data_IF_900322467120
#
_entry.id   IF_900322467120
#
_cell.length_a   1.000
_cell.length_b   1.000
_cell.length_c   1.000
_cell.angle_alpha   90.00
_cell.angle_beta   90.00
_cell.angle_gamma   90.00
#
_symmetry.space_group_name_H-M   'P 1'
#
loop_
_entity.id
_entity.type
_entity.pdbx_description
1 polymer ?
#
# COMPACT_ATOMS: atom_id res chain seq x y z
N UNK A 1 7.56 5.27 10.28
CA UNK A 1 8.96 4.92 9.45
C UNK A 1 8.61 6.22 8.26
N UNK A 2 9.72 7.27 8.69
CA UNK A 2 9.54 8.67 8.17
C UNK A 2 9.37 8.52 6.58
N UNK A 3 9.20 9.01 5.41
CA UNK A 3 9.21 8.99 4.19
C UNK A 3 10.59 8.99 3.55
N UNK A 4 12.02 9.63 4.20
CA UNK A 4 12.90 9.17 3.95
C UNK A 4 13.38 7.59 3.92
N UNK A 5 13.09 7.10 5.70
CA UNK A 5 13.31 5.76 5.66
C UNK A 5 12.61 4.69 4.68
N UNK A 6 11.54 5.56 4.37
CA UNK A 6 10.90 4.27 3.18
C UNK A 6 11.66 4.31 1.77
N UNK A 7 12.30 5.38 1.41
CA UNK A 7 12.81 5.62 0.24
C UNK A 7 13.81 4.96 0.21
N UNK A 8 14.70 4.94 1.56
CA UNK A 8 16.13 4.32 1.97
C UNK A 8 15.80 2.69 1.30
N UNK A 9 14.96 2.16 2.33
CA UNK A 9 14.28 0.92 2.54
C UNK A 9 13.98 0.19 1.31
N UNK A 10 13.17 0.72 0.39
CA UNK A 10 12.76 0.01 -1.30
C UNK A 10 13.77 0.88 -2.16
N UNK A 11 14.87 1.43 -2.44
CA UNK A 11 15.94 1.52 -2.94
C UNK A 11 16.81 0.21 -2.38
N UNK A 12 17.12 -0.09 -1.49
CA UNK A 12 17.76 -1.04 -1.43
C UNK A 12 17.21 -2.08 -1.55
N UNK A 13 15.94 -2.61 -1.22
CA UNK A 13 15.47 -3.91 -1.56
C UNK A 13 15.27 -3.64 -3.43
N UNK A 14 15.74 -2.95 -4.35
CA UNK A 14 16.03 -2.92 -5.56
C UNK A 14 17.65 -3.19 -5.62
N UNK A 15 18.14 -2.96 -4.70
CA UNK A 15 19.51 -3.01 -5.20
C UNK A 15 20.38 -1.59 -5.69
N UNK A 16 19.30 -0.69 -5.78
CA UNK A 16 19.78 0.57 -6.16
C UNK A 16 20.61 1.38 -5.56
N UNK A 17 21.74 2.57 -5.92
CA UNK A 17 22.75 3.07 -5.64
C UNK A 17 21.90 4.41 -5.60
N UNK A 18 22.25 5.43 -4.03
CA UNK A 18 21.45 6.54 -4.25
C UNK A 18 21.71 7.67 -5.85
N UNK A 19 22.96 7.77 -6.08
CA UNK A 19 23.46 8.23 -7.46
C UNK A 19 23.04 7.87 -8.70
N UNK A 20 22.23 6.44 -8.98
CA UNK A 20 21.68 5.50 -9.77
C UNK A 20 20.17 5.89 -9.53
N UNK A 21 19.47 6.23 -8.58
CA UNK A 21 18.29 6.35 -8.45
C UNK A 21 18.02 7.96 -8.57
N UNK A 22 18.93 8.85 -8.02
CA UNK A 22 18.88 10.57 -8.09
C UNK A 22 19.02 10.62 -9.48
N UNK A 23 19.54 9.86 -10.64
CA UNK A 23 19.78 10.44 -11.70
C UNK A 23 18.48 10.05 -12.75
N UNK A 24 17.63 8.31 -12.05
CA UNK A 24 16.41 8.27 -12.35
C UNK A 24 15.41 8.73 -12.01
N UNK A 25 15.61 9.60 -11.46
CA UNK A 25 14.17 10.96 -10.73
C UNK A 25 15.02 12.11 -11.61
N UNK A 26 15.88 12.19 -12.40
CA UNK A 26 16.03 13.68 -13.13
C UNK A 26 16.97 14.03 -12.38
N UNK A 27 17.63 13.99 -11.36
CA UNK A 27 18.59 14.60 -10.31
C UNK A 27 19.84 15.03 -11.55
N UNK A 28 20.43 15.85 -11.76
CA UNK A 28 21.78 16.09 -12.55
C UNK A 28 22.97 15.85 -11.49
N UNK A 29 23.53 14.56 -12.74
CA UNK A 29 25.10 13.35 -12.59
C UNK A 29 25.72 13.42 -11.03
N UNK A 30 25.93 14.95 -11.06
CA UNK A 30 27.04 15.59 -10.24
C UNK A 30 26.61 15.61 -8.92
N UNK A 31 25.05 15.79 -8.77
CA UNK A 31 24.00 15.63 -7.29
C UNK A 31 23.59 15.11 -7.21
N UNK A 32 22.92 13.39 -8.03
CA UNK A 32 21.95 12.94 -7.64
C UNK A 32 22.07 12.33 -6.48
N UNK A 33 23.25 11.82 -5.75
CA UNK A 33 23.48 10.90 -4.63
C UNK A 33 23.52 11.97 -3.77
N UNK A 34 23.71 13.22 -3.59
CA UNK A 34 23.74 14.52 -2.32
C UNK A 34 22.69 14.31 -2.10
N UNK A 35 21.50 15.14 -3.11
CA UNK A 35 20.54 15.14 -3.39
C UNK A 35 19.19 13.98 -2.47
N UNK A 36 19.63 12.80 -2.81
CA UNK A 36 18.41 11.51 -2.36
C UNK A 36 19.66 11.61 -1.37
N UNK A 37 20.83 11.12 -0.86
CA UNK A 37 21.17 11.33 0.28
C UNK A 37 20.22 12.23 1.76
N UNK A 38 19.67 13.54 1.03
CA UNK A 38 19.18 14.58 2.37
C UNK A 38 17.52 14.49 2.00
N UNK A 39 17.45 13.61 1.12
CA UNK A 39 15.62 12.67 0.99
C UNK A 39 15.68 11.24 2.31
N UNK A 40 16.46 10.46 1.56
CA UNK A 40 16.72 9.50 2.35
C UNK A 40 16.81 9.72 4.37
N UNK A 41 17.78 10.63 4.59
CA UNK A 41 17.97 11.72 5.97
C UNK A 41 16.95 12.09 6.35
N UNK A 42 15.75 12.62 5.55
CA UNK A 42 14.72 13.28 6.36
C UNK A 42 15.16 14.37 6.10
N UNK A 43 16.60 15.16 6.11
CA UNK A 43 16.76 16.79 5.59
C UNK A 43 15.88 17.44 5.39
N UNK A 44 15.82 16.72 4.21
CA UNK A 44 14.08 17.55 3.22
C UNK A 44 13.06 16.37 2.89
N UNK A 45 11.76 17.12 2.71
CA UNK A 45 10.67 16.37 2.34
C UNK A 45 10.51 16.37 0.89
N UNK A 46 10.51 15.19 -0.02
CA UNK A 46 10.01 14.92 -1.51
C UNK A 46 8.74 15.96 -1.86
N UNK A 47 8.30 17.08 -2.88
CA UNK A 47 7.30 17.22 -3.06
C UNK A 47 6.48 16.23 -3.81
N UNK A 48 5.30 16.30 -4.07
CA UNK A 48 4.22 15.06 -4.70
C UNK A 48 4.96 14.45 -6.06
N UNK A 49 5.46 15.32 -7.22
CA UNK A 49 5.44 15.20 -8.65
C UNK A 49 7.13 14.59 -8.44
N UNK A 50 7.89 14.22 -7.08
CA UNK A 50 8.79 13.95 -7.03
C UNK A 50 8.85 12.50 -5.75
N UNK A 51 8.17 12.57 -5.24
CA UNK A 51 7.37 11.23 -4.67
C UNK A 51 6.78 10.22 -5.72
N UNK A 52 5.67 10.61 -6.81
CA UNK A 52 5.79 10.32 -8.05
C UNK A 52 6.40 9.51 -8.89
N UNK A 53 7.50 10.27 -9.12
CA UNK A 53 8.76 9.65 -9.96
C UNK A 53 9.44 8.84 -8.83
N UNK A 54 10.14 9.09 -7.65
CA UNK A 54 10.66 8.03 -7.08
C UNK A 54 9.32 6.53 -6.75
N UNK A 55 8.50 6.57 -6.26
CA UNK A 55 7.53 5.55 -6.49
C UNK A 55 7.51 4.96 -7.88
N UNK A 56 7.13 5.40 -8.73
CA UNK A 56 7.24 4.58 -10.50
C UNK A 56 8.93 4.05 -10.68
N UNK A 57 9.87 4.94 -10.35
CA UNK A 57 11.35 3.93 -9.87
C UNK A 57 11.47 3.20 -9.03
N UNK A 58 11.12 2.77 -7.83
CA UNK A 58 10.96 2.09 -6.93
C UNK A 58 10.23 0.76 -7.39
N UNK A 59 8.77 1.15 -8.31
CA UNK A 59 8.02 0.31 -8.45
C UNK A 59 7.03 0.17 -7.37
N UNK A 60 6.64 1.19 -7.01
CA UNK A 60 5.71 1.07 -5.30
C UNK A 60 4.65 2.25 -5.93
N UNK A 61 3.40 1.93 -5.01
CA UNK A 61 2.31 2.88 -5.25
C UNK A 61 3.07 4.38 -4.24
N UNK A 62 2.51 5.48 -4.74
CA UNK A 62 3.29 6.57 -4.49
C UNK A 62 2.83 6.95 -2.17
N UNK A 63 1.45 6.09 -1.88
CA UNK A 63 1.00 5.61 -0.60
C UNK A 63 1.54 5.28 0.08
N UNK A 64 2.83 4.18 -0.79
CA UNK A 64 3.91 3.40 0.14
C UNK A 64 4.95 3.64 0.42
N UNK A 65 4.81 5.46 0.15
CA UNK A 65 6.11 6.58 0.51
C UNK A 65 5.48 7.60 1.70
N UNK A 66 4.44 7.73 1.94
CA UNK A 66 3.69 8.37 2.59
C UNK A 66 2.85 8.19 3.47
N UNK A 67 3.46 7.28 4.37
CA UNK A 67 2.75 6.80 5.45
C UNK A 67 2.83 7.82 6.38
N UNK A 68 1.72 7.79 7.39
CA UNK A 68 1.73 8.97 8.64
C UNK A 68 3.12 8.14 9.56
N UNK A 69 3.84 9.69 9.80
CA UNK A 69 4.37 9.30 11.30
C UNK A 69 3.67 8.63 12.47
N UNK A 70 3.67 7.12 12.72
CA UNK A 70 3.94 6.54 13.47
C UNK A 70 4.70 6.23 14.20
N UNK A 71 6.05 6.29 14.31
CA UNK A 71 7.51 6.54 15.09
C UNK A 71 7.11 6.79 16.31
N UNK A 72 6.41 7.09 17.06
CA UNK A 72 5.95 7.30 18.38
C UNK A 72 4.79 6.58 18.44
N UNK A 73 4.83 5.99 20.25
CA UNK A 73 3.80 5.21 20.28
C UNK A 73 2.09 6.41 20.40
N UNK A 74 2.18 8.08 20.52
CA UNK A 74 1.81 8.75 20.85
C UNK A 74 0.85 9.35 18.82
N UNK A 75 2.27 9.38 18.44
CA UNK A 75 1.75 9.32 17.03
C UNK A 75 0.79 8.27 16.61
N UNK A 76 1.09 7.33 16.84
CA UNK A 76 0.52 6.04 16.45
C UNK A 76 -0.92 6.09 16.73
N UNK A 77 -1.07 6.38 18.10
CA UNK A 77 -2.27 6.69 19.09
C UNK A 77 -3.35 8.02 18.13
N UNK A 78 -2.45 9.01 17.60
CA UNK A 78 -3.61 10.19 17.15
C UNK A 78 -3.61 9.60 15.77
N UNK A 79 -3.20 8.54 14.74
CA UNK A 79 -3.26 8.14 14.13
C UNK A 79 -4.75 7.34 14.13
N UNK A 80 -4.52 6.42 15.14
CA UNK A 80 -5.69 6.02 15.28
C UNK A 80 -6.82 6.05 15.50
N UNK A 81 -7.05 7.36 16.63
CA UNK A 81 -7.92 8.26 16.52
C UNK A 81 -8.71 8.76 15.86
N UNK A 82 -7.63 9.48 14.65
CA UNK A 82 -8.20 10.46 13.32
C UNK A 82 -8.77 9.30 12.39
N UNK A 83 -8.38 7.43 12.83
CA UNK A 83 -9.51 6.82 12.02
C UNK A 83 -10.70 6.07 12.29
N UNK A 84 -10.84 6.63 13.89
CA UNK A 84 -12.15 6.00 14.57
C UNK A 84 -12.71 7.65 14.16
N UNK A 85 -12.58 8.78 14.47
CA UNK A 85 -13.55 9.74 13.50
C UNK A 85 -13.50 10.27 12.61
N UNK A 86 -12.62 10.01 11.85
CA UNK A 86 -13.03 9.90 9.89
C UNK A 86 -12.79 8.60 9.25
N UNK A 87 -12.88 7.39 9.93
CA UNK A 87 -12.81 6.24 8.77
C UNK A 87 -14.06 5.18 9.49
N UNK A 88 -14.50 5.57 10.83
CA UNK A 88 -15.55 4.67 11.66
C UNK A 88 -14.84 3.28 11.72
N UNK A 89 -13.44 3.77 11.88
CA UNK A 89 -12.57 2.24 12.72
C UNK A 89 -13.36 2.08 14.62
N UNK A 90 -13.42 1.17 15.10
CA UNK A 90 -13.45 1.19 16.04
C UNK A 90 -12.62 0.16 17.36
N UNK A 91 -12.33 0.46 18.29
CA UNK A 91 -11.51 -0.61 19.23
C UNK A 91 -12.99 -1.51 19.35
N UNK A 92 -12.69 -2.97 19.87
CA UNK A 92 -13.19 -4.01 20.25
C UNK A 92 -12.47 -5.04 20.74
N UNK A 93 -12.83 -5.73 21.35
CA UNK A 93 -12.34 -7.30 21.96
C UNK A 93 -12.58 -8.17 21.27
N UNK A 94 -12.30 -9.34 21.39
CA UNK A 94 -12.04 -10.67 21.04
C UNK A 94 -11.11 -11.47 21.90
N UNK A 95 -12.27 -12.44 22.08
CA UNK A 95 -11.23 -13.53 23.47
C UNK A 95 -10.16 -13.13 24.03
N UNK A 96 -10.14 -11.29 24.94
CA UNK A 96 -9.28 -11.15 25.92
C UNK A 96 -8.12 -10.22 24.88
N UNK A 97 -7.99 -9.86 23.41
CA UNK A 97 -7.55 -9.37 22.77
C UNK A 97 -8.25 -8.20 22.06
N UNK A 98 -7.44 -7.03 22.27
CA UNK A 98 -7.56 -5.89 21.58
C UNK A 98 -7.44 -5.96 20.16
N UNK A 99 -8.48 -5.73 19.50
CA UNK A 99 -8.94 -5.78 17.87
C UNK A 99 -9.40 -4.30 17.46
N UNK A 100 -8.90 -3.93 16.19
CA UNK A 100 -9.48 -2.97 15.44
C UNK A 100 -10.60 -3.17 14.92
N UNK A 101 -12.08 -3.14 14.62
CA UNK A 101 -13.07 -3.45 14.14
C UNK A 101 -13.83 -2.26 13.57
N UNK A 102 -14.48 -2.70 12.07
CA UNK A 102 -15.27 -1.66 11.65
C UNK A 102 -16.49 -2.14 12.32
N UNK A 103 -17.11 -0.39 12.04
CA UNK A 103 -18.36 -0.45 12.36
C UNK A 103 -19.62 -0.43 11.38
N UNK A 104 -20.55 -1.16 11.62
CA UNK A 104 -21.56 -1.51 10.87
C UNK A 104 -22.65 -0.37 10.98
N UNK A 105 -22.23 0.41 12.40
CA UNK A 105 -23.64 0.93 12.83
C UNK A 105 -23.70 2.72 11.49
N UNK A 106 -22.67 2.94 10.99
CA UNK A 106 -22.44 3.43 9.65
C UNK A 106 -22.19 2.44 8.32
N UNK A 107 -23.15 2.77 7.73
CA UNK A 107 -23.10 1.84 6.41
C UNK A 107 -22.30 2.29 4.97
N UNK A 108 -22.47 3.69 5.12
CA UNK A 108 -21.11 4.20 4.37
C UNK A 108 -19.70 3.89 4.29
N UNK A 109 -19.52 4.28 5.33
CA UNK A 109 -18.06 4.14 5.55
C UNK A 109 -17.46 2.64 5.84
N UNK A 110 -18.26 2.14 6.25
CA UNK A 110 -18.74 0.36 6.43
C UNK A 110 -18.39 -0.40 5.36
N UNK A 111 -18.87 0.14 4.25
CA UNK A 111 -19.21 -0.90 3.05
C UNK A 111 -17.70 -0.49 2.22
N UNK A 112 -17.13 0.84 2.22
CA UNK A 112 -16.20 1.51 1.67
C UNK A 112 -14.31 1.08 2.39
N UNK A 113 -14.91 0.33 3.38
CA UNK A 113 -13.31 0.29 4.07
C UNK A 113 -13.85 -1.22 4.21
N UNK A 114 -15.00 -1.93 4.49
CA UNK A 114 -15.06 -3.47 4.29
C UNK A 114 -14.76 -4.13 2.85
N UNK A 115 -14.67 -3.53 2.07
CA UNK A 115 -13.69 -4.27 0.10
C UNK A 115 -12.10 -4.54 1.17
N UNK A 116 -11.94 -2.98 0.97
CA UNK A 116 -10.29 -3.05 1.26
C UNK A 116 -9.37 -4.04 2.49
N UNK A 117 -10.68 -3.82 3.72
CA UNK A 117 -10.03 -4.62 5.03
C UNK A 117 -10.17 -6.18 4.12
N UNK A 118 -11.05 -6.61 3.37
CA UNK A 118 -11.32 -7.94 3.22
C UNK A 118 -10.07 -8.26 2.16
N UNK A 119 -10.13 -7.53 1.41
CA UNK A 119 -9.00 -8.04 0.67
C UNK A 119 -7.81 -8.40 1.19
N UNK A 120 -7.07 -7.42 2.20
CA UNK A 120 -6.35 -7.15 3.08
C UNK A 120 -6.45 -8.81 3.75
N UNK A 121 -7.18 -9.48 4.27
CA UNK A 121 -7.48 -10.51 5.07
C UNK A 121 -7.89 -11.83 4.70
N UNK A 122 -8.10 -11.37 3.50
CA UNK A 122 -7.54 -12.84 2.06
C UNK A 122 -6.08 -13.00 1.90
N UNK A 123 -5.89 -11.74 1.74
CA UNK A 123 -4.36 -12.02 1.19
C UNK A 123 -3.56 -12.12 2.89
N UNK A 124 -3.33 -12.20 3.65
CA UNK A 124 -2.91 -12.46 5.03
C UNK A 124 -3.08 -13.41 5.42
N UNK A 125 -4.73 -14.51 5.28
CA UNK A 125 -4.92 -15.91 5.45
C UNK A 125 -4.38 -16.59 4.31
N UNK A 126 -4.16 -16.59 2.77
CA UNK A 126 -3.21 -16.80 2.48
C UNK A 126 -1.43 -17.37 2.54
N UNK A 127 -0.92 -16.08 3.34
CA UNK A 127 -0.20 -16.34 3.72
C UNK A 127 0.01 -17.17 4.86
N UNK A 128 -0.66 -17.15 5.93
CA UNK A 128 -0.93 -18.07 7.14
C UNK A 128 -1.22 -20.00 6.41
N UNK A 129 -1.40 -19.11 5.30
CA UNK A 129 -1.91 -20.91 4.87
C UNK A 129 -0.64 -21.57 4.25
N UNK A 130 0.27 -20.50 3.76
CA UNK A 130 1.36 -20.83 2.82
C UNK A 130 0.83 -20.91 1.66
N UNK A 131 -0.08 -20.56 1.18
CA UNK A 131 -0.02 -20.56 -0.13
C UNK A 131 -0.05 -19.31 -1.46
N UNK A 132 0.41 -18.10 -0.68
CA UNK A 132 1.62 -17.44 -0.95
C UNK A 132 2.94 -17.28 0.04
N UNK A 133 3.66 -16.32 -0.92
CA UNK A 133 4.89 -16.34 -0.30
C UNK A 133 5.07 -15.15 0.66
N UNK A 134 5.91 -14.87 1.58
CA UNK A 134 6.07 -13.61 2.37
C UNK A 134 6.72 -12.18 1.13
N UNK A 135 6.94 -12.50 0.08
CA UNK A 135 7.54 -11.76 -1.23
C UNK A 135 6.53 -11.83 -2.18
N UNK A 136 5.83 -12.90 -2.27
CA UNK A 136 4.56 -12.28 -2.37
C UNK A 136 3.56 -11.35 -1.68
N UNK A 137 3.20 -11.79 -0.86
CA UNK A 137 2.61 -10.64 -0.11
C UNK A 137 2.84 -9.04 0.33
N UNK A 138 4.21 -9.25 0.30
CA UNK A 138 4.72 -7.78 0.24
C UNK A 138 4.66 -7.07 -1.02
N UNK A 139 4.66 -7.80 -2.08
CA UNK A 139 4.80 -7.03 -3.68
C UNK A 139 3.19 -6.44 -3.77
N UNK A 140 2.29 -7.18 -3.33
CA UNK A 140 0.97 -6.90 -3.06
C UNK A 140 0.60 -6.16 -2.30
N UNK A 141 1.25 -5.77 -1.01
CA UNK A 141 0.98 -4.76 -0.03
C UNK A 141 1.68 -3.34 -0.75
N UNK A 142 2.92 -3.45 -1.44
CA UNK A 142 3.40 -2.39 -1.91
C UNK A 142 2.86 -1.57 -3.28
N UNK A 143 2.18 -2.69 -3.78
CA UNK A 143 2.11 -2.13 -5.23
C UNK A 143 -0.16 -2.01 -5.61
N UNK A 144 -0.73 -2.28 -4.16
CA UNK A 144 -2.34 -1.95 -3.68
C UNK A 144 -2.28 -0.14 -4.15
N UNK A 145 -3.69 0.06 -4.61
CA UNK A 145 -4.58 -0.84 -5.17
C UNK A 145 -3.92 -1.87 -6.72
N UNK A 146 -3.12 -1.78 -7.42
CA UNK A 146 -2.73 -2.28 -8.54
C UNK A 146 -2.96 -3.38 -9.08
N UNK A 147 -2.69 -4.50 -8.17
CA UNK A 147 -2.70 -5.37 -8.26
C UNK A 147 -3.75 -6.14 -8.02
N UNK A 148 -4.87 -5.28 -7.18
CA UNK A 148 -6.03 -6.17 -6.46
C UNK A 148 -7.56 -5.38 -7.77
N UNK A 149 -6.80 -4.34 -8.53
CA UNK A 149 -7.70 -3.83 -9.57
C UNK A 149 -8.03 -4.47 -10.89
N UNK A 150 -6.39 -5.01 -11.26
CA UNK A 150 -6.03 -5.95 -12.46
C UNK A 150 -6.57 -7.38 -11.79
N UNK A 151 -6.67 -7.59 -10.59
CA UNK A 151 -7.17 -8.94 -10.75
C UNK A 151 -9.12 -8.94 -10.60
N UNK A 152 -9.52 -7.94 -9.64
CA UNK A 152 -10.55 -7.85 -10.15
C UNK A 152 -11.44 -7.94 -11.33
N UNK A 153 -9.96 -6.93 -13.22
CA UNK A 153 -10.60 -6.43 -13.95
C UNK A 153 -10.37 -8.37 -14.77
N UNK A 154 -9.33 -8.77 -14.44
CA UNK A 154 -9.28 -10.23 -15.34
C UNK A 154 -10.87 -11.21 -14.58
N UNK A 155 -11.11 -11.20 -13.37
CA UNK A 155 -12.13 -12.45 -13.32
C UNK A 155 -13.15 -11.47 -13.88
N UNK A 156 -13.84 -10.52 -13.96
CA UNK A 156 -15.01 -9.83 -14.45
C UNK A 156 -14.98 -10.04 -15.69
N UNK A 157 -13.93 -9.76 -16.69
CA UNK A 157 -13.53 -10.32 -17.67
C UNK A 157 -13.90 -11.57 -18.20
N UNK A 158 -13.68 -12.92 -16.86
CA UNK A 158 -13.96 -14.14 -17.22
C UNK A 158 -15.30 -14.68 -17.02
N UNK A 159 -15.72 -13.68 -16.37
CA UNK A 159 -17.13 -13.74 -16.02
C UNK A 159 -17.82 -13.40 -17.11
N UNK A 160 -17.52 -12.60 -17.82
CA UNK A 160 -18.13 -12.22 -19.07
C UNK A 160 -17.91 -13.55 -20.26
N UNK A 161 -17.44 -13.58 -20.60
CA UNK A 161 -17.17 -14.63 -21.38
C UNK A 161 -17.85 -16.00 -21.32
N UNK A 162 -17.73 -16.58 -20.22
CA UNK A 162 -18.45 -17.63 -19.56
C UNK A 162 -19.99 -17.44 -20.08
N UNK A 163 -20.29 -16.04 -19.60
CA UNK A 163 -21.78 -15.68 -19.43
C UNK A 163 -22.31 -15.60 -21.40
N UNK A 164 -21.25 -14.99 -21.90
CA UNK A 164 -21.42 -14.78 -23.49
C UNK A 164 -21.75 -17.05 -24.03
N UNK A 165 -20.50 -17.87 -23.74
CA UNK A 165 -20.70 -18.79 -24.08
C UNK A 165 -21.67 -19.76 -23.66
N UNK A 166 -21.81 -19.53 -22.59
CA UNK A 166 -23.87 -20.15 -21.86
C UNK A 166 -24.55 -19.63 -22.74
N UNK A 167 -24.53 -18.76 -23.28
CA UNK A 167 -25.79 -17.88 -23.77
C UNK A 167 -25.73 -18.57 -25.35
N UNK A 168 -24.75 -18.84 -25.62
CA UNK A 168 -24.40 -19.24 -27.64
C UNK A 168 -24.82 -21.01 -27.50
N UNK A 169 -24.69 -21.73 -26.01
CA UNK A 169 -24.74 -23.02 -26.07
C UNK A 169 -26.67 -23.37 -25.56
N UNK A 170 -26.86 -22.41 -25.75
CA UNK A 170 -28.57 -22.60 -25.21
C UNK A 170 -29.48 -22.20 -26.37
N UNK A 171 -28.88 -21.79 -27.86
CA UNK A 171 -29.94 -21.91 -28.98
C UNK A 171 -29.89 -23.23 -29.27
#
# INVERSE_FOLDING_TARGET
MAIGERIRYFRNLRGMTQKYLGMRVGFPERTADIRMAQYEAGTRTPKADLVEALAYVLDVSPQALTVPDIDTDYGLMHTLFALEDRRGLRIGEIDGEICLRLDKSDWNKFHSMFNMWNAWRKEAAKLEAGEITREEYDHWRYTYPRVEAERTRAALDELRERKKEKGRSGE
#
